data_IF_957437117611
#
_entry.id   IF_957437117611
#
_cell.length_a   1.000
_cell.length_b   1.000
_cell.length_c   1.000
_cell.angle_alpha   90.00
_cell.angle_beta   90.00
_cell.angle_gamma   90.00
#
_symmetry.space_group_name_H-M   'P 1'
#
loop_
_entity.id
_entity.type
_entity.pdbx_description
1 polymer ?
#
# COMPACT_ATOMS: atom_id res chain seq x y z
N UNK A 1 -8.66 -18.08 -6.43
CA UNK A 1 -9.12 -16.93 -5.36
C UNK A 1 -8.26 -15.48 -5.32
N UNK A 2 -8.63 -15.40 -4.91
CA UNK A 2 -8.05 -13.50 -4.37
C UNK A 2 -6.94 -13.40 -4.33
N UNK A 3 -6.20 -14.39 -3.94
CA UNK A 3 -4.97 -14.36 -4.35
C UNK A 3 -3.84 -13.97 -5.87
N UNK A 4 -4.51 -15.17 -6.16
CA UNK A 4 -4.67 -15.25 -7.75
C UNK A 4 -4.49 -13.94 -8.46
N UNK A 5 -5.86 -13.19 -8.04
CA UNK A 5 -6.32 -12.01 -8.48
C UNK A 5 -5.28 -10.93 -8.52
N UNK A 6 -5.01 -11.23 -7.13
CA UNK A 6 -4.14 -9.92 -5.95
C UNK A 6 -2.40 -9.86 -7.19
N UNK A 7 -2.27 -11.05 -7.24
CA UNK A 7 -1.02 -11.81 -8.24
C UNK A 7 -1.15 -11.08 -9.61
N UNK A 8 -2.27 -11.24 -9.92
CA UNK A 8 -2.30 -10.94 -11.68
C UNK A 8 -2.39 -9.61 -11.84
N UNK A 9 -3.23 -8.61 -10.81
CA UNK A 9 -3.29 -7.23 -10.49
C UNK A 9 -1.56 -6.57 -10.64
N UNK A 10 -0.83 -7.11 -10.09
CA UNK A 10 0.60 -6.58 -9.65
C UNK A 10 1.18 -6.95 -10.87
N UNK A 11 1.09 -8.27 -11.42
CA UNK A 11 1.69 -8.67 -12.85
C UNK A 11 1.57 -7.80 -13.78
N UNK A 12 0.43 -7.00 -13.85
CA UNK A 12 -0.22 -6.11 -14.91
C UNK A 12 1.01 -5.15 -15.03
N UNK A 13 1.66 -4.70 -13.91
CA UNK A 13 2.42 -3.41 -13.75
C UNK A 13 3.75 -4.10 -13.64
N UNK A 14 4.26 -5.14 -14.15
CA UNK A 14 6.01 -6.04 -13.97
C UNK A 14 5.64 -6.03 -12.37
N UNK A 15 5.03 -6.16 -11.46
CA UNK A 15 5.45 -6.24 -10.09
C UNK A 15 5.03 -7.64 -9.11
N UNK A 16 5.78 -8.04 -8.82
CA UNK A 16 5.95 -9.70 -8.09
C UNK A 16 4.75 -9.09 -6.83
N UNK A 17 4.59 -10.13 -5.85
CA UNK A 17 3.73 -10.66 -4.68
C UNK A 17 5.23 -11.61 -4.18
N UNK A 18 5.52 -10.68 -2.95
CA UNK A 18 6.38 -12.07 -1.97
C UNK A 18 6.06 -11.89 -0.31
N UNK A 19 5.47 -13.08 -0.51
CA UNK A 19 4.96 -14.26 1.00
C UNK A 19 6.38 -13.93 1.71
N UNK A 20 6.19 -12.98 3.32
CA UNK A 20 7.80 -13.01 4.05
C UNK A 20 6.81 -13.12 5.38
N UNK A 21 7.64 -13.63 6.28
CA UNK A 21 7.45 -14.02 7.86
C UNK A 21 7.96 -12.83 8.55
N UNK A 22 9.20 -12.13 7.81
CA UNK A 22 9.59 -10.41 9.02
C UNK A 22 9.43 -9.59 7.71
N UNK A 23 9.36 -8.24 8.45
CA UNK A 23 9.86 -7.30 8.01
C UNK A 23 10.66 -7.18 8.05
N UNK A 24 10.88 -7.15 6.67
CA UNK A 24 12.51 -6.79 6.11
C UNK A 24 12.68 -5.80 5.02
N UNK A 25 13.42 -4.28 4.78
CA UNK A 25 13.61 -3.44 3.72
C UNK A 25 15.27 -3.46 3.92
N UNK A 26 15.73 -4.29 3.70
CA UNK A 26 17.11 -4.30 2.87
C UNK A 26 17.86 -3.55 4.25
N UNK A 27 18.31 -4.20 4.67
CA UNK A 27 19.16 -4.23 6.25
C UNK A 27 18.23 -2.98 7.13
N UNK A 28 16.92 -2.76 6.77
CA UNK A 28 16.43 -2.13 8.04
C UNK A 28 15.62 -2.96 7.92
N UNK A 29 15.66 -3.77 9.63
CA UNK A 29 14.84 -4.99 9.82
C UNK A 29 14.24 -4.17 10.84
N UNK A 30 12.92 -3.96 10.77
CA UNK A 30 12.26 -3.41 12.08
C UNK A 30 11.32 -4.54 12.96
N UNK A 31 10.94 -5.34 13.97
CA UNK A 31 9.74 -5.40 14.37
C UNK A 31 9.00 -3.95 13.52
N UNK A 32 7.46 -5.02 13.36
CA UNK A 32 6.20 -4.78 13.27
C UNK A 32 5.69 -4.11 14.38
N UNK A 33 5.81 -2.78 14.60
CA UNK A 33 5.48 -2.65 16.49
C UNK A 33 4.39 -2.07 16.25
N UNK A 34 3.28 -1.95 15.57
CA UNK A 34 1.96 -1.57 15.93
C UNK A 34 1.32 -3.40 15.84
N UNK A 35 1.86 -4.42 15.09
CA UNK A 35 1.15 -5.45 14.81
C UNK A 35 0.31 -5.42 13.69
N UNK A 36 0.07 -4.33 12.98
CA UNK A 36 -0.75 -3.80 12.05
C UNK A 36 -0.52 -4.08 10.56
N UNK A 37 0.99 -4.06 10.73
CA UNK A 37 1.24 -3.85 9.00
C UNK A 37 1.25 -5.43 8.41
N UNK A 38 0.07 -5.66 7.21
CA UNK A 38 0.11 -7.08 7.11
C UNK A 38 0.78 -6.97 5.26
N UNK A 39 0.76 -5.95 4.81
CA UNK A 39 1.97 -5.74 3.47
C UNK A 39 2.74 -4.79 3.66
N UNK A 40 3.74 -4.49 2.40
CA UNK A 40 4.76 -3.64 2.78
C UNK A 40 5.23 -3.32 1.62
N UNK A 41 5.65 -2.33 1.09
CA UNK A 41 6.27 -1.68 0.15
C UNK A 41 7.41 -1.24 0.39
N UNK A 42 8.78 -1.54 0.36
CA UNK A 42 10.49 -1.25 0.74
C UNK A 42 10.79 0.14 -0.59
N UNK A 43 10.79 1.30 0.24
CA UNK A 43 11.36 2.59 -0.48
C UNK A 43 13.31 1.93 -0.27
N UNK A 44 13.92 1.60 -1.48
CA UNK A 44 15.31 1.63 -1.59
C UNK A 44 16.19 2.53 -2.24
N UNK A 45 16.96 3.13 -1.76
CA UNK A 45 18.20 3.84 -2.70
C UNK A 45 18.37 3.39 -3.68
N UNK A 46 18.77 2.32 -4.00
CA UNK A 46 19.15 1.48 -5.38
C UNK A 46 18.11 0.91 -6.12
N UNK A 47 17.07 0.96 -5.15
CA UNK A 47 15.27 0.61 -6.28
C UNK A 47 15.39 -1.04 -6.11
N UNK A 48 16.24 -1.97 -5.60
CA UNK A 48 16.42 -3.02 -5.66
C UNK A 48 15.19 -4.38 -5.28
N UNK A 49 14.00 -2.89 -3.99
CA UNK A 49 12.58 -3.53 -4.06
C UNK A 49 11.57 -2.88 -4.41
N UNK A 50 11.82 -2.20 -6.13
CA UNK A 50 10.66 -1.24 -6.81
C UNK A 50 9.73 -1.93 -7.04
N UNK A 51 10.02 -3.75 -7.58
CA UNK A 51 8.54 -4.14 -8.56
C UNK A 51 8.21 -5.62 -7.31
N UNK A 52 8.49 -4.89 -5.71
CA UNK A 52 8.13 -6.26 -5.08
C UNK A 52 7.22 -5.84 -4.12
N UNK A 53 6.51 -6.42 -3.98
CA UNK A 53 4.80 -6.13 -2.35
C UNK A 53 5.15 -6.87 -1.97
N UNK A 54 5.65 -6.96 -0.54
CA UNK A 54 5.74 -8.07 0.23
C UNK A 54 4.14 -8.17 1.32
N UNK A 55 3.90 -9.79 1.48
CA UNK A 55 2.74 -9.88 2.33
C UNK A 55 3.46 -10.52 3.83
N UNK A 56 3.19 -10.54 4.87
CA UNK A 56 3.46 -11.00 5.89
C UNK A 56 2.50 -11.92 6.58
N UNK A 57 3.18 -12.97 6.39
CA UNK A 57 2.05 -14.52 6.32
C UNK A 57 1.84 -14.00 8.05
N UNK A 58 2.82 -13.92 9.09
CA UNK A 58 2.84 -14.24 10.33
C UNK A 58 1.78 -13.12 11.18
N UNK A 59 1.22 -12.25 9.98
CA UNK A 59 0.06 -11.41 10.61
C UNK A 59 -1.10 -12.38 11.00
N UNK A 60 -1.78 -11.74 12.20
CA UNK A 60 -2.69 -12.57 13.04
C UNK A 60 -3.83 -12.67 11.92
N UNK A 61 -4.09 -11.63 11.35
CA UNK A 61 -5.70 -12.16 10.66
C UNK A 61 -5.25 -12.67 8.85
N UNK A 62 -3.89 -13.16 8.94
CA UNK A 62 -3.39 -13.75 7.49
C UNK A 62 -4.41 -14.55 6.90
N UNK A 63 -5.31 -15.85 7.89
CA UNK A 63 -5.84 -17.09 7.22
C UNK A 63 -7.09 -16.01 6.31
N UNK A 64 -7.56 -14.84 7.06
CA UNK A 64 -9.14 -14.51 6.86
C UNK A 64 -8.56 -13.65 5.81
N UNK A 65 -7.61 -12.63 5.48
CA UNK A 65 -7.67 -12.12 4.48
C UNK A 65 -7.14 -12.89 3.14
N UNK A 66 -6.28 -13.78 3.33
CA UNK A 66 -6.04 -14.73 2.00
C UNK A 66 -7.27 -15.56 1.59
N UNK A 67 -8.03 -15.31 2.39
CA UNK A 67 -9.61 -15.42 1.92
C UNK A 67 -10.62 -14.24 1.68
N UNK A 68 -9.79 -12.98 1.36
CA UNK A 68 -11.25 -12.31 1.67
C UNK A 68 -10.72 -11.08 0.29
N UNK A 69 -11.80 -10.49 -0.34
CA UNK A 69 -11.42 -9.56 -1.33
C UNK A 69 -10.53 -8.16 -0.80
N UNK A 70 -10.43 -8.36 0.37
CA UNK A 70 -9.55 -7.27 1.23
C UNK A 70 -8.36 -7.20 0.82
N UNK A 71 -7.49 -8.82 0.47
CA UNK A 71 -6.10 -8.99 0.25
C UNK A 71 -5.90 -8.13 -1.02
N UNK A 72 -7.12 -7.81 -2.54
CA UNK A 72 -6.73 -6.95 -3.23
C UNK A 72 -6.80 -5.32 -3.40
N UNK A 73 -7.54 -4.88 -1.98
CA UNK A 73 -7.04 -3.89 -1.81
C UNK A 73 -6.02 -3.50 -1.24
N UNK A 74 -5.88 -4.21 -0.16
CA UNK A 74 -4.58 -4.04 0.48
C UNK A 74 -3.09 -4.33 -0.31
N UNK A 75 -3.23 -5.00 -1.25
CA UNK A 75 -2.13 -4.82 -2.39
C UNK A 75 -1.88 -3.94 -3.36
N UNK A 76 -3.46 -3.42 -3.76
CA UNK A 76 -3.48 -1.95 -4.53
C UNK A 76 -2.66 -1.04 -3.64
N UNK A 77 -3.08 -0.92 -2.66
CA UNK A 77 -2.68 -0.07 -1.56
C UNK A 77 -1.14 0.46 -1.54
N UNK A 78 -0.24 -0.81 -1.65
CA UNK A 78 1.41 -1.24 -1.43
C UNK A 78 1.38 -0.18 -3.19
N UNK A 79 0.52 -1.18 -4.21
CA UNK A 79 0.91 -0.81 -5.60
C UNK A 79 0.92 0.59 -5.18
N UNK A 80 0.09 1.34 -5.03
CA UNK A 80 -0.31 2.87 -4.71
C UNK A 80 1.47 3.68 -4.22
N UNK A 81 1.76 2.66 -2.85
CA UNK A 81 2.93 3.49 -2.46
C UNK A 81 4.01 3.45 -3.87
N UNK A 82 4.49 2.44 -4.57
CA UNK A 82 4.99 2.82 -5.90
C UNK A 82 5.28 2.96 -6.42
N UNK A 83 3.54 3.95 -7.28
CA UNK A 83 3.23 4.77 -7.97
C UNK A 83 3.73 6.44 -7.81
N UNK A 84 3.51 6.28 -6.24
CA UNK A 84 3.97 7.52 -5.54
C UNK A 84 5.25 7.18 -5.54
N UNK A 85 6.21 6.66 -5.32
CA UNK A 85 7.26 6.63 -5.13
C UNK A 85 7.96 7.09 -6.84
N UNK A 86 7.52 6.30 -8.06
CA UNK A 86 8.24 6.51 -9.10
C UNK A 86 7.97 7.99 -9.46
N UNK A 87 6.51 8.56 -9.18
CA UNK A 87 6.07 10.05 -9.75
C UNK A 87 6.70 11.03 -8.94
N UNK A 88 7.20 10.84 -7.62
CA UNK A 88 7.51 11.97 -6.36
C UNK A 88 9.30 11.76 -6.27
N UNK A 89 9.77 10.34 -6.25
CA UNK A 89 10.52 9.97 -5.63
C UNK A 89 10.77 9.25 -4.43
N UNK A 90 9.51 9.11 -3.89
CA UNK A 90 9.87 9.05 -1.99
C UNK A 90 8.07 8.46 -2.23
N UNK A 91 7.86 7.68 -1.11
CA UNK A 91 6.42 6.98 -0.89
C UNK A 91 6.00 8.21 0.39
N UNK A 92 6.78 9.17 0.76
CA UNK A 92 6.39 10.17 1.63
C UNK A 92 6.17 11.42 1.52
N UNK A 93 5.90 11.80 -0.22
CA UNK A 93 5.69 13.43 -0.95
C UNK A 93 5.47 14.25 0.09
N UNK A 94 6.26 15.25 0.42
CA UNK A 94 5.66 16.66 1.00
C UNK A 94 4.27 17.00 0.85
N UNK A 95 3.87 16.95 -0.04
CA UNK A 95 2.34 17.66 -0.21
C UNK A 95 1.18 16.80 0.43
N UNK A 96 1.87 15.67 1.02
CA UNK A 96 1.19 14.93 1.78
C UNK A 96 1.12 14.86 3.08
N UNK A 97 2.21 16.01 3.21
CA UNK A 97 2.63 15.83 4.98
C UNK A 97 2.30 14.72 6.02
N UNK A 98 1.29 14.39 6.78
CA UNK A 98 1.69 13.43 8.10
C UNK A 98 0.26 12.53 7.61
N UNK A 99 -0.20 12.71 6.15
CA UNK A 99 -0.97 12.12 5.69
C UNK A 99 -0.94 10.80 4.64
N UNK A 100 0.24 10.24 5.07
CA UNK A 100 0.64 9.36 3.49
C UNK A 100 0.34 8.47 3.52
N UNK A 101 -0.42 7.47 4.79
CA UNK A 101 -0.91 6.73 4.34
C UNK A 101 -2.79 6.78 3.72
N UNK A 102 -3.64 7.89 4.66
CA UNK A 102 -4.93 8.09 3.81
C UNK A 102 -4.34 8.62 2.77
N UNK A 103 -3.81 9.37 2.16
CA UNK A 103 -3.41 9.74 0.49
C UNK A 103 -3.00 8.76 -0.11
N UNK A 104 -2.52 7.50 0.10
CA UNK A 104 -2.39 6.46 -0.49
C UNK A 104 -3.43 5.55 -0.90
N UNK A 105 -4.38 5.34 0.40
CA UNK A 105 -5.49 4.65 0.47
C UNK A 105 -6.51 5.21 -0.80
N UNK A 106 -6.18 6.54 -0.89
CA UNK A 106 -7.24 7.45 -1.73
C UNK A 106 -6.56 7.20 -2.91
N UNK A 107 -5.28 7.21 -3.10
CA UNK A 107 -4.31 6.84 -4.37
C UNK A 107 -5.27 5.65 -5.14
N UNK A 108 -5.36 4.54 -4.15
CA UNK A 108 -5.18 3.10 -4.79
C UNK A 108 -6.99 3.11 -5.01
N UNK A 109 -8.06 3.55 -4.21
CA UNK A 109 -9.11 3.79 -4.92
C UNK A 109 -9.70 4.26 -6.01
N UNK A 110 -9.03 5.94 -6.18
CA UNK A 110 -9.05 6.31 -7.87
C UNK A 110 -8.50 5.71 -8.59
N UNK A 111 -7.44 5.35 -8.29
CA UNK A 111 -6.60 5.01 -10.01
C UNK A 111 -6.32 3.58 -9.72
N UNK A 112 -6.28 2.59 -9.32
CA UNK A 112 -6.98 1.33 -9.08
C UNK A 112 -7.51 0.54 -8.78
N UNK A 113 -8.58 1.54 -8.65
CA UNK A 113 -10.38 0.45 -8.37
C UNK A 113 -10.32 -0.20 -7.01
N UNK A 114 -9.40 0.33 -6.26
CA UNK A 114 -9.75 -0.55 -4.86
C UNK A 114 -11.03 0.23 -4.08
N UNK A 115 -11.71 -0.77 -3.29
CA UNK A 115 -12.72 -0.34 -2.95
C UNK A 115 -12.84 0.18 -1.34
N UNK A 116 -13.21 1.60 -2.02
CA UNK A 116 -13.57 2.39 -0.69
C UNK A 116 -13.91 2.06 0.70
N UNK A 117 -15.36 1.56 0.60
CA UNK A 117 -16.22 1.14 1.63
C UNK A 117 -15.33 -0.14 2.27
N UNK A 118 -15.13 -1.05 1.47
CA UNK A 118 -14.02 -2.19 2.48
C UNK A 118 -13.13 -1.79 3.23
N UNK A 119 -12.22 -0.84 2.13
CA UNK A 119 -11.24 -0.04 2.89
C UNK A 119 -11.25 0.61 4.12
N UNK A 120 -12.41 1.31 3.95
CA UNK A 120 -12.74 2.05 5.47
C UNK A 120 -13.33 1.14 6.68
N UNK A 121 -14.10 0.07 6.11
CA UNK A 121 -14.14 -1.35 6.99
C UNK A 121 -13.48 -1.48 7.93
N UNK A 122 -12.48 -2.18 6.77
CA UNK A 122 -11.42 -3.12 7.21
C UNK A 122 -10.42 -1.94 8.25
N UNK A 123 -10.17 -0.57 7.88
CA UNK A 123 -9.26 -0.03 8.91
C UNK A 123 -9.88 0.69 9.95
N UNK A 124 -11.21 0.75 9.72
CA UNK A 124 -12.47 1.81 10.61
C UNK A 124 -11.39 1.99 12.68
N UNK A 125 -11.26 2.67 12.91
CA UNK A 125 -10.65 3.13 14.17
C UNK A 125 -9.00 3.55 14.39
N UNK A 126 -8.78 3.66 12.65
CA UNK A 126 -7.07 3.62 12.30
C UNK A 126 -7.38 5.03 11.87
N UNK A 127 -6.85 6.30 12.67
CA UNK A 127 -7.34 7.57 11.98
C UNK A 127 -6.14 8.16 11.19
N UNK A 128 -5.12 7.48 11.08
CA UNK A 128 -4.22 7.33 10.07
C UNK A 128 -4.20 7.15 8.46
N UNK A 129 -5.68 6.50 8.56
CA UNK A 129 -5.81 5.81 7.37
C UNK A 129 -7.23 6.29 6.87
N UNK A 130 -7.75 6.80 7.22
CA UNK A 130 -8.85 7.91 7.29
C UNK A 130 -9.28 8.38 5.88
N UNK A 131 -9.37 8.51 4.88
CA UNK A 131 -10.11 8.92 3.76
C UNK A 131 -11.05 9.63 3.68
N UNK A 132 -10.56 10.93 3.14
CA UNK A 132 -11.67 12.34 3.60
C UNK A 132 -11.52 13.10 1.41
N UNK A 133 -12.24 14.40 1.80
CA UNK A 133 -11.97 15.04 0.05
C UNK A 133 -10.77 15.63 0.04
N UNK A 134 -9.91 15.88 1.02
CA UNK A 134 -8.00 16.26 1.22
C UNK A 134 -7.40 15.33 0.58
N UNK A 135 -7.66 13.96 1.33
CA UNK A 135 -7.14 12.91 1.03
C UNK A 135 -7.04 12.89 -0.35
N UNK A 136 -8.21 12.99 -1.01
CA UNK A 136 -8.76 12.39 -2.82
C UNK A 136 -7.78 13.30 -3.58
N UNK A 137 -8.12 14.74 -3.16
CA UNK A 137 -7.46 16.13 -3.36
C UNK A 137 -5.66 16.15 -3.74
N UNK A 138 -5.50 14.93 -2.53
CA UNK A 138 -3.87 15.33 -2.83
C UNK A 138 -3.03 13.79 -3.23
N UNK A 139 -4.28 12.96 -3.58
CA UNK A 139 -3.55 11.90 -4.33
C UNK A 139 -3.91 12.27 -5.78
N UNK A 140 -4.83 13.14 -6.26
CA UNK A 140 -4.85 13.50 -7.13
C UNK A 140 -4.14 13.90 -8.02
N UNK A 141 -3.42 15.41 -6.78
CA UNK A 141 -2.70 16.37 -7.14
C UNK A 141 -0.68 15.23 -7.48
N UNK A 142 -1.01 14.34 -6.26
CA UNK A 142 0.31 13.54 -7.06
C UNK A 142 0.54 13.11 -8.29
N UNK A 143 -0.98 12.20 -8.58
CA UNK A 143 -0.94 11.30 -9.77
C UNK A 143 -0.51 12.33 -11.52
N UNK A 144 -1.11 13.52 -10.75
CA UNK A 144 -0.89 14.74 -11.94
C UNK A 144 0.25 15.24 -12.05
N UNK A 145 1.26 14.62 -10.97
CA UNK A 145 2.78 15.16 -11.13
C UNK A 145 3.10 16.31 -9.72
N UNK A 146 2.25 16.57 -9.06
CA UNK A 146 2.67 17.39 -7.84
C UNK A 146 2.61 16.75 -6.53
N UNK A 147 4.22 17.11 -6.38
CA UNK A 147 4.75 16.55 -4.84
C UNK A 147 4.89 17.52 -4.03
N UNK A 148 4.92 18.52 -3.91
CA UNK A 148 4.66 19.55 -2.81
C UNK A 148 5.76 20.74 -3.18
#
# INVERSE_FOLDING_TARGET
GWYTLATNVASTMGVQIEQTMEFNCGGQSGENPSGFVAAYYCQMPDRSQRNVVHILTTHPDWTQTARSPWLVDMVKHELSHRSIMISCGTTQPTIAADRTEAVTNSYSVLFFGADRDRITNQQQGVAEYAMDASSDQLATAIHDGNCG
#
